data_IF_179113358326
#
_entry.id   IF_179113358326
#
_cell.length_a   1.000
_cell.length_b   1.000
_cell.length_c   1.000
_cell.angle_alpha   90.00
_cell.angle_beta   90.00
_cell.angle_gamma   90.00
#
_symmetry.space_group_name_H-M   'P 1'
#
loop_
_entity.id
_entity.type
_entity.pdbx_description
1 polymer ?
#
# COMPACT_ATOMS: atom_id res chain seq x y z
N UNK A 1 23.46 -4.37 -20.08
CA UNK A 1 22.71 -5.66 -21.06
C UNK A 1 22.17 -5.82 -20.48
N UNK A 2 20.70 -6.29 -20.71
CA UNK A 2 19.91 -7.62 -19.79
C UNK A 2 18.44 -7.25 -20.09
N UNK A 3 18.32 -8.70 -20.11
CA UNK A 3 16.63 -9.41 -20.02
C UNK A 3 16.39 -9.40 -18.83
N UNK A 4 14.90 -9.04 -18.33
CA UNK A 4 14.45 -9.44 -17.15
C UNK A 4 12.69 -9.25 -17.45
N UNK A 5 12.27 -10.41 -16.35
CA UNK A 5 10.85 -10.80 -16.53
C UNK A 5 10.29 -10.83 -15.21
N UNK A 6 8.97 -10.68 -14.97
CA UNK A 6 8.18 -11.01 -13.33
C UNK A 6 8.21 -12.49 -13.38
N UNK A 7 8.86 -13.09 -12.40
CA UNK A 7 9.05 -14.22 -12.13
C UNK A 7 7.13 -15.08 -11.98
N UNK A 8 6.67 -14.96 -13.27
CA UNK A 8 5.05 -15.29 -12.98
C UNK A 8 5.06 -17.16 -13.24
N UNK A 9 4.32 -18.10 -12.77
CA UNK A 9 3.96 -19.68 -13.07
C UNK A 9 2.99 -19.63 -14.00
N UNK A 10 2.13 -18.89 -14.32
CA UNK A 10 0.83 -19.07 -15.38
C UNK A 10 0.62 -17.61 -16.28
N UNK A 11 0.90 -17.93 -17.58
CA UNK A 11 0.80 -16.95 -18.02
C UNK A 11 -1.02 -16.56 -18.33
N UNK A 12 -1.46 -15.27 -17.85
CA UNK A 12 -3.42 -15.35 -17.35
C UNK A 12 -3.34 -15.20 -19.47
N UNK A 13 -2.91 -14.51 -20.03
CA UNK A 13 -3.31 -14.22 -21.33
C UNK A 13 -2.86 -15.97 -22.08
N UNK A 14 -2.58 -17.05 -21.36
CA UNK A 14 -2.88 -17.89 -21.97
C UNK A 14 -4.22 -19.10 -21.61
N UNK A 15 -4.69 -18.32 -20.39
CA UNK A 15 -6.05 -19.37 -19.96
C UNK A 15 -7.09 -18.41 -20.95
N UNK A 16 -8.13 -19.24 -21.34
CA UNK A 16 -9.28 -19.20 -21.74
C UNK A 16 -10.17 -18.21 -21.05
N UNK A 17 -10.08 -17.46 -21.33
CA UNK A 17 -11.68 -16.33 -21.20
C UNK A 17 -12.95 -17.14 -20.03
N UNK A 18 -13.01 -18.26 -21.30
CA UNK A 18 -15.00 -18.69 -20.38
C UNK A 18 -14.06 -19.38 -19.07
N UNK A 19 -13.13 -19.61 -18.81
CA UNK A 19 -12.51 -20.37 -17.74
C UNK A 19 -11.94 -19.25 -16.56
N UNK A 20 -11.61 -18.30 -16.88
CA UNK A 20 -11.97 -16.98 -15.83
C UNK A 20 -12.93 -16.41 -15.68
N UNK A 21 -14.34 -16.37 -16.56
CA UNK A 21 -15.42 -15.64 -16.77
C UNK A 21 -16.11 -16.82 -15.60
N UNK A 22 -16.23 -18.19 -15.81
CA UNK A 22 -16.63 -18.97 -14.93
C UNK A 22 -16.09 -19.31 -13.74
N UNK A 23 -15.38 -18.99 -13.41
CA UNK A 23 -14.23 -18.62 -11.90
C UNK A 23 -15.03 -17.29 -11.42
N UNK A 24 -15.50 -16.30 -11.86
CA UNK A 24 -15.76 -15.26 -11.73
C UNK A 24 -17.24 -14.95 -11.18
N UNK A 25 -17.93 -16.23 -12.21
CA UNK A 25 -19.58 -16.65 -12.08
C UNK A 25 -19.33 -17.14 -10.77
N UNK A 26 -18.55 -18.46 -10.43
CA UNK A 26 -18.85 -19.18 -9.37
C UNK A 26 -18.78 -18.60 -8.04
N UNK A 27 -17.64 -16.81 -8.11
CA UNK A 27 -17.61 -16.73 -6.73
C UNK A 27 -18.48 -15.76 -6.63
N UNK A 28 -19.00 -14.90 -7.46
CA UNK A 28 -20.39 -14.40 -7.17
C UNK A 28 -21.70 -15.14 -6.83
N UNK A 29 -21.69 -16.32 -7.65
CA UNK A 29 -22.93 -17.28 -7.03
C UNK A 29 -23.12 -17.50 -5.25
N UNK A 30 -21.41 -17.95 -4.95
CA UNK A 30 -21.05 -17.85 -3.32
C UNK A 30 -21.66 -17.04 -2.85
N UNK A 31 -21.06 -15.61 -2.96
CA UNK A 31 -21.36 -14.76 -1.97
C UNK A 31 -22.98 -14.29 -2.04
N UNK A 32 -23.61 -14.35 -3.46
CA UNK A 32 -25.02 -14.09 -3.42
C UNK A 32 -26.00 -15.24 -2.23
N UNK A 33 -25.48 -16.26 -2.23
CA UNK A 33 -26.13 -17.23 -1.45
C UNK A 33 -25.76 -16.92 -0.16
N UNK A 34 -25.22 -16.15 0.74
CA UNK A 34 -25.16 -15.73 1.59
C UNK A 34 -26.53 -14.67 1.94
N UNK A 35 -27.47 -15.05 2.92
CA UNK A 35 -28.75 -13.77 2.99
C UNK A 35 -28.57 -12.96 3.58
N UNK A 36 -29.36 -11.67 2.49
CA UNK A 36 -28.83 -10.34 2.87
C UNK A 36 -27.71 -9.61 1.99
N UNK A 37 -27.03 -10.59 0.99
CA UNK A 37 -26.43 -10.09 -0.46
C UNK A 37 -27.54 -10.15 -1.36
N UNK A 38 -27.16 -8.64 -1.87
CA UNK A 38 -28.31 -8.43 -3.58
C UNK A 38 -27.50 -8.22 -4.64
N UNK A 39 -26.04 -7.55 -4.49
CA UNK A 39 -25.20 -7.47 -5.03
C UNK A 39 -23.81 -8.08 -5.30
N UNK A 40 -23.10 -8.14 -6.57
CA UNK A 40 -21.59 -8.83 -6.44
C UNK A 40 -21.05 -8.37 -7.86
N UNK A 41 -20.49 -7.54 -7.33
CA UNK A 41 -19.33 -7.14 -8.99
C UNK A 41 -18.19 -8.34 -8.93
N UNK A 42 -17.55 -8.76 -9.65
CA UNK A 42 -15.93 -9.34 -9.66
C UNK A 42 -15.58 -8.88 -11.18
N UNK A 43 -13.92 -9.18 -10.81
CA UNK A 43 -13.11 -8.72 -11.58
C UNK A 43 -11.99 -9.14 -12.05
N UNK A 44 -11.41 -9.60 -12.99
CA UNK A 44 -9.73 -9.42 -13.03
C UNK A 44 -9.40 -8.67 -14.31
N UNK A 45 -8.12 -8.23 -13.60
CA UNK A 45 -7.39 -7.25 -14.23
C UNK A 45 -5.90 -8.01 -14.35
N UNK A 46 -5.41 -7.88 -15.64
CA UNK A 46 -3.91 -8.50 -16.20
C UNK A 46 -3.72 -7.44 -16.81
N UNK A 47 -2.24 -7.12 -16.90
CA UNK A 47 -0.97 -6.13 -17.29
C UNK A 47 0.04 -7.03 -17.55
N UNK A 48 0.64 -6.87 -19.03
CA UNK A 48 1.77 -7.56 -19.50
C UNK A 48 2.13 -5.83 -20.00
N UNK A 49 3.46 -5.64 -19.81
CA UNK A 49 4.09 -4.54 -20.19
C UNK A 49 5.48 -4.78 -20.68
N UNK A 50 5.76 -4.55 -22.11
CA UNK A 50 7.19 -5.06 -22.42
C UNK A 50 7.73 -3.47 -22.51
N UNK A 51 8.87 -3.49 -21.88
CA UNK A 51 9.97 -2.48 -22.14
C UNK A 51 11.25 -2.51 -22.49
N UNK A 52 11.43 -1.89 -23.81
CA UNK A 52 13.11 -1.90 -24.51
C UNK A 52 13.47 -0.40 -24.44
N UNK A 53 14.53 -0.47 -23.51
CA UNK A 53 15.23 0.93 -23.27
C UNK A 53 16.65 0.72 -23.67
N UNK A 54 17.18 1.87 -24.36
CA UNK A 54 18.56 1.82 -25.09
C UNK A 54 19.23 3.38 -25.16
N UNK A 55 20.40 3.43 -24.50
CA UNK A 55 21.08 4.99 -24.74
C UNK A 55 22.25 4.83 -25.47
N UNK A 56 22.77 6.20 -25.20
CA UNK A 56 23.70 6.81 -26.69
C UNK A 56 25.39 5.79 -25.87
N UNK A 57 24.88 5.51 -24.72
CA UNK A 57 26.17 4.85 -24.09
C UNK A 57 26.16 3.36 -24.02
N UNK A 58 25.71 2.85 -24.87
CA UNK A 58 25.56 1.69 -25.01
C UNK A 58 24.89 0.69 -24.37
N UNK A 59 24.36 1.18 -23.31
CA UNK A 59 23.11 0.04 -22.56
C UNK A 59 21.53 -0.02 -23.46
N UNK A 60 21.08 -1.26 -23.10
CA UNK A 60 19.88 -2.18 -24.09
C UNK A 60 19.75 -2.92 -23.05
N UNK A 61 18.49 -2.67 -22.52
CA UNK A 61 17.38 -3.68 -21.54
C UNK A 61 16.22 -3.87 -22.20
N UNK A 62 15.80 -5.38 -22.28
CA UNK A 62 14.34 -5.52 -22.00
C UNK A 62 13.78 -6.16 -21.42
N UNK A 63 12.58 -5.72 -20.74
CA UNK A 63 11.42 -6.19 -19.52
C UNK A 63 10.33 -6.55 -19.72
N UNK A 64 9.72 -7.79 -19.53
CA UNK A 64 8.43 -8.18 -19.66
C UNK A 64 7.68 -7.75 -18.05
N UNK A 65 7.05 -7.20 -17.85
CA UNK A 65 6.08 -7.15 -16.59
C UNK A 65 4.94 -7.38 -16.77
N UNK A 66 4.58 -8.25 -15.93
CA UNK A 66 3.16 -8.90 -15.65
C UNK A 66 2.48 -8.23 -14.03
N UNK A 67 1.18 -8.23 -14.01
CA UNK A 67 0.34 -7.84 -12.95
C UNK A 67 -0.70 -8.47 -13.11
N UNK A 68 -1.60 -8.78 -12.05
CA UNK A 68 -2.58 -9.25 -11.65
C UNK A 68 -3.22 -8.68 -10.47
N UNK A 69 -4.65 -8.35 -11.18
CA UNK A 69 -5.67 -7.86 -9.77
C UNK A 69 -6.69 -8.92 -9.91
N UNK A 70 -6.91 -9.81 -9.04
CA UNK A 70 -8.17 -10.36 -9.05
C UNK A 70 -9.15 -9.46 -8.09
N UNK A 71 -10.42 -9.57 -7.81
CA UNK A 71 -11.30 -8.54 -7.19
C UNK A 71 -12.54 -8.82 -7.15
N UNK A 72 -13.25 -8.91 -5.86
CA UNK A 72 -15.00 -9.24 -5.56
C UNK A 72 -15.26 -8.14 -4.70
N UNK A 73 -16.51 -7.85 -5.09
CA UNK A 73 -17.16 -6.25 -4.71
C UNK A 73 -18.53 -6.85 -3.81
N UNK A 74 -19.00 -7.63 -2.65
CA UNK A 74 -20.22 -7.54 -2.39
C UNK A 74 -20.70 -6.39 -1.88
N UNK A 75 -22.26 -6.68 -1.82
CA UNK A 75 -23.31 -5.45 -0.88
C UNK A 75 -24.34 -6.34 -0.66
N UNK A 76 -24.35 -6.15 0.61
CA UNK A 76 -25.32 -6.64 1.20
C UNK A 76 -26.65 -4.82 1.31
N UNK A 77 -28.05 -5.22 1.63
CA UNK A 77 -28.69 -4.81 1.72
C UNK A 77 -29.98 -5.01 3.04
N UNK A 78 -30.35 -4.02 3.65
CA UNK A 78 -31.29 -4.03 4.65
C UNK A 78 -32.67 -4.15 4.46
N UNK A 79 -33.38 -5.09 5.19
CA UNK A 79 -34.27 -5.83 4.51
C UNK A 79 -35.52 -4.93 4.22
N UNK A 80 -35.06 -4.01 4.58
CA UNK A 80 -36.43 -2.37 4.50
C UNK A 80 -36.26 -1.71 3.12
N UNK A 81 -35.08 -1.81 2.71
CA UNK A 81 -34.09 -1.51 1.63
C UNK A 81 -33.72 -0.11 2.33
N UNK A 82 -33.31 0.05 2.86
CA UNK A 82 -32.96 1.81 3.42
C UNK A 82 -31.43 2.29 3.54
N UNK A 83 -31.05 0.99 4.16
CA UNK A 83 -29.32 0.92 3.85
C UNK A 83 -28.50 -0.17 3.38
N UNK A 84 -27.07 0.07 2.71
CA UNK A 84 -26.75 -0.47 2.00
C UNK A 84 -25.30 -0.50 2.71
N UNK A 85 -24.20 -1.45 2.44
CA UNK A 85 -22.91 -1.99 2.73
C UNK A 85 -22.64 -2.65 2.12
N UNK A 86 -20.98 -2.37 1.37
CA UNK A 86 -20.53 -2.91 0.52
C UNK A 86 -19.28 -3.63 1.20
N UNK A 87 -18.69 -4.68 0.89
CA UNK A 87 -17.50 -5.46 1.54
C UNK A 87 -16.15 -5.55 0.01
N UNK A 88 -15.11 -5.36 -0.10
CA UNK A 88 -14.35 -5.32 -1.31
C UNK A 88 -13.56 -6.40 -0.48
N UNK A 89 -12.92 -7.15 -1.47
CA UNK A 89 -11.97 -8.26 -1.28
C UNK A 89 -10.51 -7.14 -0.93
N UNK A 90 -10.35 -6.78 -0.24
CA UNK A 90 -9.03 -5.79 -0.04
C UNK A 90 -7.93 -6.91 0.76
N UNK A 91 -8.63 -8.14 1.13
CA UNK A 91 -7.53 -8.74 1.15
C UNK A 91 -7.15 -9.15 0.27
N UNK A 92 -7.22 -8.95 -0.96
CA UNK A 92 -6.88 -9.94 -1.82
C UNK A 92 -6.26 -8.82 -3.04
N UNK A 93 -4.82 -8.36 -2.15
CA UNK A 93 -3.89 -7.55 -3.04
C UNK A 93 -3.41 -7.09 -4.28
N UNK A 94 -2.92 -6.69 -5.39
CA UNK A 94 -2.57 -6.58 -6.81
C UNK A 94 -1.33 -7.23 -6.50
N UNK A 95 -0.97 -7.68 -7.12
CA UNK A 95 0.53 -8.50 -7.40
C UNK A 95 1.21 -8.41 -8.60
N UNK A 96 2.69 -8.65 -8.88
CA UNK A 96 2.99 -8.31 -10.07
C UNK A 96 3.46 -9.93 -10.18
N UNK A 97 2.92 -10.86 -10.37
CA UNK A 97 2.38 -12.00 -10.52
C UNK A 97 1.77 -12.44 -11.64
N UNK A 98 1.15 -14.03 -12.17
CA UNK A 98 0.29 -14.33 -13.26
C UNK A 98 -1.27 -14.96 -13.03
N UNK A 99 -1.63 -15.68 -13.49
CA UNK A 99 -2.51 -16.30 -13.17
C UNK A 99 -2.66 -17.27 -11.87
N UNK A 100 -1.67 -17.84 -11.25
CA UNK A 100 -1.47 -18.27 -9.99
C UNK A 100 -1.45 -17.76 -8.78
N UNK A 101 -2.06 -15.88 -9.09
CA UNK A 101 -2.23 -15.09 -8.05
C UNK A 101 -3.86 -15.55 -7.64
N UNK A 102 -4.62 -15.18 -8.94
CA UNK A 102 -6.10 -15.80 -8.86
C UNK A 102 -6.28 -17.18 -8.32
N UNK A 103 -5.52 -17.58 -8.93
CA UNK A 103 -5.97 -19.05 -7.82
C UNK A 103 -5.63 -18.90 -6.54
N UNK A 104 -4.26 -18.73 -6.10
CA UNK A 104 -4.13 -18.20 -4.47
C UNK A 104 -4.97 -17.71 -3.91
N UNK A 105 -5.56 -16.71 -4.58
CA UNK A 105 -6.63 -15.75 -4.00
C UNK A 105 -8.04 -16.62 -3.36
N UNK A 106 -8.07 -17.59 -4.46
CA UNK A 106 -9.32 -18.53 -3.85
C UNK A 106 -10.92 -17.90 -3.25
N UNK A 107 -10.84 -16.92 -4.62
CA UNK A 107 -12.41 -16.47 -4.66
C UNK A 107 -13.40 -16.96 -4.02
N UNK A 108 -13.82 -18.19 -4.49
CA UNK A 108 -14.80 -18.98 -4.87
C UNK A 108 -14.96 -19.26 -3.17
N UNK A 109 -13.86 -19.26 -2.44
CA UNK A 109 -14.15 -19.77 -0.87
C UNK A 109 -13.84 -19.33 -0.05
N UNK A 110 -13.54 -17.14 -0.90
CA UNK A 110 -13.72 -16.55 -0.10
C UNK A 110 -15.11 -15.19 0.20
N UNK A 111 -15.86 -15.56 -0.83
CA UNK A 111 -17.15 -14.84 -1.80
C UNK A 111 -17.97 -15.22 -0.06
N UNK A 112 -18.30 -16.21 0.31
CA UNK A 112 -18.71 -16.36 1.32
C UNK A 112 -18.87 -15.31 3.03
N UNK A 113 -17.21 -16.00 3.17
CA UNK A 113 -17.21 -14.69 3.74
C UNK A 113 -17.17 -13.09 4.21
N UNK A 114 -16.96 -12.57 2.40
CA UNK A 114 -17.00 -11.17 1.86
C UNK A 114 -18.66 -10.68 2.61
N UNK A 115 -19.46 -11.74 1.74
CA UNK A 115 -20.87 -11.50 1.90
C UNK A 115 -21.46 -11.20 3.59
N UNK A 116 -20.55 -12.24 3.92
CA UNK A 116 -21.32 -12.14 5.90
C UNK A 116 -20.48 -10.97 6.40
N UNK A 117 -19.60 -10.51 6.47
CA UNK A 117 -19.14 -8.73 6.65
C UNK A 117 -19.41 -8.25 5.75
N UNK A 118 -19.91 -8.02 4.82
CA UNK A 118 -21.28 -7.01 4.18
C UNK A 118 -22.11 -6.78 4.77
N UNK A 119 -22.99 -7.57 5.35
CA UNK A 119 -23.92 -7.69 6.26
C UNK A 119 -23.76 -7.99 7.65
N UNK A 120 -22.94 -8.05 8.17
CA UNK A 120 -22.25 -7.71 9.46
C UNK A 120 -22.50 -5.99 9.68
N UNK A 121 -21.71 -5.97 8.41
CA UNK A 121 -21.39 -4.29 8.87
C UNK A 121 -23.05 -3.62 8.84
N UNK A 122 -23.89 -3.85 8.08
CA UNK A 122 -25.30 -3.08 8.09
C UNK A 122 -26.03 -2.88 9.78
N UNK A 123 -25.37 -4.10 10.70
CA UNK A 123 -25.96 -4.03 11.57
C UNK A 123 -24.84 -3.23 13.19
N UNK A 124 -23.39 -3.36 12.11
CA UNK A 124 -22.37 -2.31 13.05
C UNK A 124 -23.20 -1.00 13.55
N UNK A 125 -22.80 -0.97 15.00
CA UNK A 125 -23.05 0.48 15.61
C UNK A 125 -22.79 1.51 15.16
N UNK A 126 -22.55 2.78 15.07
CA UNK A 126 -21.57 3.77 14.22
C UNK A 126 -20.54 4.06 15.78
N UNK A 127 -19.50 4.24 15.61
CA UNK A 127 -17.94 4.83 16.91
C UNK A 127 -18.69 5.79 17.42
N UNK A 128 -17.87 6.01 18.78
CA UNK A 128 -17.79 7.00 19.47
C UNK A 128 -16.43 7.77 19.07
N UNK A 129 -16.71 9.06 19.26
CA UNK A 129 -15.32 10.06 18.83
C UNK A 129 -14.93 9.82 20.17
N UNK A 130 -13.35 9.57 19.94
CA UNK A 130 -12.36 9.56 20.69
C UNK A 130 -11.15 9.46 20.36
N UNK A 131 -10.11 8.84 21.86
CA UNK A 131 -8.63 8.47 21.49
C UNK A 131 -8.79 6.79 21.60
N UNK A 132 -8.12 6.06 20.71
CA UNK A 132 -8.12 4.46 20.84
C UNK A 132 -7.08 4.28 20.15
N UNK A 133 -6.30 3.17 20.46
CA UNK A 133 -5.27 2.15 20.05
C UNK A 133 -6.25 1.63 18.81
N UNK A 134 -5.13 1.48 18.16
CA UNK A 134 -5.41 1.36 16.27
C UNK A 134 -4.17 0.10 16.58
N UNK A 135 -5.10 -0.99 16.02
CA UNK A 135 -4.09 -2.14 15.53
C UNK A 135 -4.45 -2.50 14.09
N UNK A 136 -3.79 -1.77 13.07
CA UNK A 136 -3.53 -2.07 11.75
C UNK A 136 -3.74 -3.36 10.91
N UNK A 137 -4.37 -3.77 10.11
CA UNK A 137 -3.85 -5.04 9.26
C UNK A 137 -2.92 -4.39 7.98
N UNK A 138 -1.97 -5.08 7.62
CA UNK A 138 -1.59 -5.07 6.55
C UNK A 138 -2.11 -4.72 5.07
N UNK A 139 -3.43 -5.08 4.68
CA UNK A 139 -4.44 -4.79 3.63
C UNK A 139 -4.74 -3.35 3.91
N UNK A 140 -4.88 -2.90 5.21
CA UNK A 140 -4.73 -1.56 5.57
C UNK A 140 -3.93 -0.45 5.65
N UNK A 141 -2.49 -0.79 6.15
CA UNK A 141 -1.91 -0.27 6.70
C UNK A 141 -0.91 0.40 5.45
N UNK A 142 -0.92 -0.27 4.63
CA UNK A 142 -0.03 -0.09 2.88
C UNK A 142 -0.40 1.21 2.65
N UNK A 143 -1.89 1.21 2.61
CA UNK A 143 -2.44 2.83 1.92
C UNK A 143 -1.54 4.07 2.77
N UNK A 144 -1.80 3.99 3.81
CA UNK A 144 -1.06 4.88 5.08
C UNK A 144 0.47 5.24 5.15
N UNK A 145 1.17 3.68 4.81
CA UNK A 145 2.43 3.78 4.35
C UNK A 145 2.73 4.86 2.90
N UNK A 146 2.21 4.46 2.41
CA UNK A 146 1.83 5.10 0.84
C UNK A 146 1.99 6.63 0.97
N UNK A 147 1.21 7.23 1.60
CA UNK A 147 0.60 8.76 2.07
C UNK A 147 1.73 9.19 2.84
N UNK A 148 1.76 8.29 3.93
CA UNK A 148 2.30 9.43 4.92
C UNK A 148 4.09 8.41 5.10
N UNK A 149 4.78 8.21 4.20
CA UNK A 149 5.97 7.77 4.11
C UNK A 149 6.69 7.99 2.81
N UNK A 150 5.95 7.01 1.92
CA UNK A 150 6.18 6.73 1.05
C UNK A 150 6.78 8.16 0.07
N UNK A 151 5.72 9.00 -0.18
CA UNK A 151 5.30 10.18 -1.00
C UNK A 151 6.36 11.38 -0.21
N UNK A 152 6.51 11.28 1.18
CA UNK A 152 7.04 12.28 1.74
C UNK A 152 8.74 11.97 1.70
N UNK A 153 8.78 11.34 1.21
CA UNK A 153 10.38 10.74 0.78
C UNK A 153 10.56 10.73 -0.41
N UNK A 154 9.88 10.96 -1.14
CA UNK A 154 10.17 11.40 -3.08
C UNK A 154 11.23 12.41 -2.27
N UNK A 155 12.35 12.74 -3.74
CA UNK A 155 13.31 13.39 -3.38
C UNK A 155 12.70 14.83 -4.28
N UNK A 156 12.40 14.89 -5.17
CA UNK A 156 12.07 15.85 -6.33
C UNK A 156 10.86 16.47 -5.49
N UNK A 157 10.16 15.86 -4.99
CA UNK A 157 8.52 16.37 -4.09
C UNK A 157 9.56 17.65 -2.64
N UNK A 158 10.35 16.21 -2.17
CA UNK A 158 11.39 17.42 -1.18
C UNK A 158 11.95 18.74 -1.82
N UNK A 159 12.56 18.45 -3.02
CA UNK A 159 12.73 19.69 -3.61
C UNK A 159 12.14 20.85 -4.06
N UNK A 160 10.32 20.68 -4.21
CA UNK A 160 9.88 21.57 -4.54
C UNK A 160 9.19 20.81 -5.77
N UNK A 161 9.66 19.95 -6.49
CA UNK A 161 9.34 19.88 -8.19
C UNK A 161 8.01 19.84 -8.60
N UNK A 162 7.00 18.91 -7.32
CA UNK A 162 5.75 19.05 -7.56
C UNK A 162 5.20 20.24 -6.95
N UNK A 163 5.41 21.56 -6.69
CA UNK A 163 5.19 22.44 -5.23
C UNK A 163 3.64 22.72 -6.22
N UNK A 164 3.54 22.95 -7.89
CA UNK A 164 2.44 23.42 -8.24
C UNK A 164 1.25 22.89 -8.49
N UNK A 165 1.48 21.10 -8.14
CA UNK A 165 0.46 20.07 -8.49
C UNK A 165 -0.20 19.17 -7.24
N UNK A 166 1.12 18.77 -6.77
CA UNK A 166 0.72 17.65 -5.72
C UNK A 166 1.37 17.76 -4.38
N UNK A 167 1.76 18.79 -4.59
CA UNK A 167 2.71 19.76 -3.41
C UNK A 167 3.59 19.60 -2.88
N UNK A 168 4.06 19.90 -1.65
CA UNK A 168 5.72 19.70 -1.04
C UNK A 168 5.91 18.05 -0.03
N UNK A 169 6.78 18.57 0.49
CA UNK A 169 7.06 17.76 1.75
C UNK A 169 7.85 18.23 3.20
N UNK A 170 6.96 17.59 4.28
CA UNK A 170 7.38 18.27 5.17
C UNK A 170 9.17 17.24 5.92
N UNK A 171 8.96 16.44 4.57
CA UNK A 171 10.48 15.63 5.07
C UNK A 171 11.90 16.81 4.47
N UNK A 172 11.76 18.15 4.62
CA UNK A 172 12.25 18.65 3.98
C UNK A 172 13.09 20.53 4.69
N UNK A 173 14.19 20.79 4.18
CA UNK A 173 14.70 20.33 3.39
C UNK A 173 16.22 19.05 3.68
N UNK A 174 16.54 17.95 2.79
CA UNK A 174 17.39 17.66 2.94
C UNK A 174 18.78 17.65 4.21
N UNK A 175 19.29 18.78 3.79
CA UNK A 175 20.58 18.95 5.24
C UNK A 175 19.57 19.42 6.43
N UNK A 176 18.28 18.91 6.34
CA UNK A 176 17.96 19.08 7.94
C UNK A 176 17.15 18.04 8.84
N UNK A 177 17.17 17.31 7.55
CA UNK A 177 16.53 15.87 8.16
C UNK A 177 17.18 14.81 8.30
N UNK A 178 17.94 14.49 6.59
CA UNK A 178 18.60 13.36 6.95
C UNK A 178 19.77 13.00 8.05
N UNK A 179 19.60 12.26 8.57
CA UNK A 179 20.23 11.41 10.08
C UNK A 179 20.12 12.40 11.22
N UNK A 180 18.85 13.26 11.48
CA UNK A 180 18.06 14.53 12.11
C UNK A 180 16.92 13.86 12.42
N UNK A 181 15.99 13.74 11.37
CA UNK A 181 14.56 13.70 11.66
C UNK A 181 14.19 12.46 12.34
N UNK A 182 13.86 12.55 13.12
CA UNK A 182 12.66 10.97 13.80
C UNK A 182 11.43 11.20 13.70
N UNK A 183 11.30 10.03 13.01
CA UNK A 183 9.61 9.84 11.90
C UNK A 183 9.27 8.46 12.83
N UNK A 184 9.76 8.06 13.59
CA UNK A 184 8.90 7.17 14.68
C UNK A 184 10.31 6.33 15.62
N UNK A 185 9.94 5.64 16.68
CA UNK A 185 10.35 4.34 17.46
C UNK A 185 11.47 3.61 16.69
N UNK A 186 12.56 3.48 17.26
CA UNK A 186 13.96 2.40 17.24
C UNK A 186 13.30 1.09 16.21
N UNK A 187 12.14 0.42 16.46
CA UNK A 187 11.58 -0.96 15.96
C UNK A 187 11.14 0.00 14.32
N UNK A 188 10.62 1.23 14.09
CA UNK A 188 10.11 1.52 12.69
C UNK A 188 11.69 1.36 11.78
N UNK A 189 11.74 0.71 11.18
CA UNK A 189 12.10 0.31 9.68
C UNK A 189 11.96 0.21 8.19
N UNK A 190 12.18 1.03 7.56
CA UNK A 190 11.71 1.23 6.29
C UNK A 190 12.60 1.21 4.94
N UNK A 191 12.37 0.28 4.07
CA UNK A 191 13.10 0.37 2.87
C UNK A 191 12.19 0.67 1.39
N UNK A 192 13.09 1.08 0.52
CA UNK A 192 12.54 0.82 -0.34
C UNK A 192 13.33 -0.08 -1.35
N UNK A 193 12.21 -0.80 -2.24
CA UNK A 193 12.85 -1.92 -2.75
C UNK A 193 12.37 -2.55 -3.94
N UNK A 194 12.42 -2.19 -5.14
CA UNK A 194 12.22 -2.83 -6.38
C UNK A 194 12.95 -4.36 -6.61
N UNK A 195 13.41 -4.83 -6.00
CA UNK A 195 13.85 -6.58 -6.03
C UNK A 195 13.04 -7.31 -5.91
N UNK A 196 12.00 -6.99 -5.17
CA UNK A 196 11.00 -7.49 -3.96
C UNK A 196 10.14 -8.21 -4.77
N UNK A 197 10.27 -9.49 -5.47
CA UNK A 197 9.61 -10.78 -6.34
C UNK A 197 8.15 -10.57 -5.72
N UNK A 198 7.31 -10.63 -6.51
CA UNK A 198 6.07 -10.39 -6.61
C UNK A 198 5.12 -9.26 -6.36
N UNK A 199 5.85 -7.87 -6.43
CA UNK A 199 5.59 -6.98 -6.20
C UNK A 199 5.11 -5.94 -7.17
N UNK A 200 4.18 -5.31 -6.89
CA UNK A 200 4.55 -4.41 -8.71
C UNK A 200 5.26 -3.65 -9.36
N UNK A 201 5.68 -3.00 -8.81
CA UNK A 201 6.40 -2.28 -8.69
C UNK A 201 8.21 -3.22 -9.11
N UNK A 202 8.18 -4.15 -8.82
CA UNK A 202 9.39 -5.14 -9.29
C UNK A 202 9.96 -4.82 -10.72
N UNK A 203 11.38 -4.99 -10.86
CA UNK A 203 11.89 -4.32 -12.45
C UNK A 203 13.62 -4.77 -12.46
N UNK A 204 13.84 -4.98 -13.18
CA UNK A 204 15.39 -5.40 -13.39
C UNK A 204 16.09 -3.79 -13.35
N UNK A 205 15.34 -3.20 -14.23
CA UNK A 205 16.11 -1.48 -14.68
C UNK A 205 15.25 -0.53 -14.38
N UNK A 206 15.27 0.39 -14.06
CA UNK A 206 14.62 1.74 -14.20
C UNK A 206 14.63 2.83 -15.47
N UNK A 207 13.69 3.82 -15.58
CA UNK A 207 13.87 4.07 -17.43
C UNK A 207 14.77 5.25 -17.04
N UNK A 208 15.71 5.31 -16.46
CA UNK A 208 17.00 5.89 -17.15
C UNK A 208 18.32 4.47 -17.29
N UNK A 209 17.95 3.18 -17.34
CA UNK A 209 18.42 2.06 -17.64
C UNK A 209 19.81 1.91 -15.93
N UNK A 210 18.98 2.12 -14.74
CA UNK A 210 19.53 2.11 -13.60
C UNK A 210 19.09 0.42 -13.13
N UNK A 211 19.95 -0.52 -12.44
CA UNK A 211 19.48 -1.62 -12.12
C UNK A 211 19.27 -0.77 -10.55
N UNK A 212 17.92 -1.29 -9.83
CA UNK A 212 17.28 -0.18 -8.71
C UNK A 212 18.69 -1.70 -7.43
N UNK A 213 18.15 -0.51 -6.52
CA UNK A 213 18.81 -1.59 -5.15
C UNK A 213 17.58 -1.21 -4.10
N UNK A 214 18.01 -2.66 -3.22
CA UNK A 214 17.60 -2.05 -1.76
C UNK A 214 18.33 -1.18 -0.86
N UNK A 215 17.16 -0.08 -0.50
CA UNK A 215 17.74 1.14 0.26
C UNK A 215 16.95 1.31 1.40
N UNK A 216 17.66 1.33 2.57
CA UNK A 216 16.61 2.07 3.55
C UNK A 216 16.71 3.17 3.65
N UNK A 217 15.62 3.80 4.23
CA UNK A 217 14.72 5.02 3.99
C UNK A 217 14.73 5.38 5.13
N UNK A 218 14.47 5.20 6.31
CA UNK A 218 14.31 5.14 7.35
C UNK A 218 14.78 3.93 8.10
N UNK A 219 15.87 4.45 9.12
CA UNK A 219 16.28 3.04 9.68
C UNK A 219 16.61 3.55 11.72
N UNK A 220 16.07 2.85 12.29
CA UNK A 220 15.62 2.87 13.68
C UNK A 220 14.95 4.77 13.96
N UNK A 221 14.07 4.40 13.50
CA UNK A 221 12.84 5.49 13.36
C UNK A 221 13.55 6.82 12.87
N UNK A 222 15.00 6.85 12.12
CA UNK A 222 15.44 7.99 11.53
C UNK A 222 15.55 7.89 10.19
N UNK A 223 15.52 9.05 9.66
CA UNK A 223 15.44 9.43 8.03
C UNK A 223 16.87 9.26 7.51
N UNK A 224 17.07 8.70 6.63
CA UNK A 224 18.42 7.69 6.69
C UNK A 224 18.61 8.28 5.06
N UNK A 225 17.70 8.09 3.89
CA UNK A 225 17.60 8.25 2.92
C UNK A 225 16.28 9.04 1.91
N UNK A 226 16.31 9.08 0.55
CA UNK A 226 15.34 9.38 0.09
C UNK A 226 15.19 8.49 -1.31
N UNK A 227 14.27 8.70 -1.76
CA UNK A 227 14.11 7.78 -2.83
C UNK A 227 15.03 8.79 -4.06
N UNK A 228 15.33 8.62 -4.92
CA UNK A 228 16.11 9.20 -6.17
C UNK A 228 16.28 8.55 -7.67
N UNK A 229 16.24 9.85 -8.71
CA UNK A 229 16.98 9.20 -10.53
C UNK A 229 18.14 9.66 -10.64
N UNK A 230 18.82 9.52 -11.60
CA UNK A 230 19.97 9.82 -11.92
C UNK A 230 20.47 11.54 -11.44
N UNK A 231 19.79 12.11 -12.10
CA UNK A 231 19.29 13.68 -11.53
C UNK A 231 19.89 13.95 -10.20
N UNK A 232 18.59 13.50 -9.53
CA UNK A 232 18.49 13.72 -8.22
C UNK A 232 19.55 13.57 -6.92
N UNK A 233 20.47 12.44 -7.45
CA UNK A 233 21.48 11.65 -6.72
C UNK A 233 22.38 12.89 -6.08
N UNK A 234 22.57 13.38 -7.22
CA UNK A 234 23.75 14.72 -7.09
C UNK A 234 23.23 15.36 -6.23
N UNK A 235 22.21 16.17 -6.09
CA UNK A 235 21.36 16.84 -4.78
C UNK A 235 21.93 16.13 -3.27
N UNK A 236 22.25 14.91 -3.12
CA UNK A 236 22.91 14.31 -2.11
C UNK A 236 24.25 13.63 -1.86
N UNK A 237 25.19 14.29 -2.76
CA UNK A 237 26.57 14.06 -3.05
C UNK A 237 26.46 14.27 -1.99
N UNK A 238 26.73 15.36 -1.07
CA UNK A 238 27.53 15.54 0.31
C UNK A 238 27.01 14.76 1.99
N UNK A 239 25.91 14.17 1.33
CA UNK A 239 24.98 13.24 2.41
C UNK A 239 26.04 11.95 2.28
N UNK A 240 26.07 11.58 0.99
CA UNK A 240 26.36 10.31 0.59
C UNK A 240 28.16 9.83 0.87
N UNK A 241 28.75 11.47 -0.01
CA UNK A 241 30.25 11.44 0.67
C UNK A 241 30.22 11.59 2.37
N UNK A 242 29.95 12.03 3.02
CA UNK A 242 29.87 11.87 4.49
C UNK A 242 29.48 10.25 5.00
N UNK A 243 28.95 9.26 4.42
CA UNK A 243 28.14 8.05 4.86
C UNK A 243 29.20 6.84 4.49
N UNK A 244 30.19 7.94 3.50
CA UNK A 244 31.23 6.82 2.67
C UNK A 244 30.39 5.97 1.29
N UNK A 245 29.46 6.18 0.47
CA UNK A 245 28.56 5.69 -0.24
C UNK A 245 29.27 6.48 -1.39
N UNK A 246 28.78 5.63 -2.49
CA UNK A 246 29.11 6.30 -4.11
C UNK A 246 27.56 7.53 -4.24
N UNK A 247 27.93 8.14 -5.06
CA UNK A 247 26.60 9.07 -5.50
C UNK A 247 26.02 8.62 -6.62
N UNK A 248 25.06 7.98 -6.38
CA UNK A 248 24.22 6.89 -7.56
C UNK A 248 22.79 6.99 -7.17
N UNK A 249 21.91 6.88 -8.37
CA UNK A 249 20.08 6.47 -8.35
C UNK A 249 20.31 5.18 -7.68
N UNK A 250 18.85 5.24 -6.63
CA UNK A 250 18.37 3.98 -6.39
C UNK A 250 17.74 3.19 -7.65
N UNK A 251 17.31 3.69 -8.84
CA UNK A 251 16.86 2.85 -9.51
C UNK A 251 15.49 3.13 -9.71
N UNK A 252 14.96 4.87 -9.32
CA UNK A 252 13.65 5.09 -9.27
C UNK A 252 12.45 6.02 -10.23
N UNK A 253 13.38 5.76 -11.23
CA UNK A 253 12.76 6.61 -12.54
C UNK A 253 11.77 5.58 -12.99
N UNK A 254 11.04 6.45 -13.77
CA UNK A 254 9.68 6.14 -14.28
C UNK A 254 9.09 6.93 -15.55
N UNK A 255 8.72 5.89 -16.88
CA UNK A 255 7.82 6.30 -17.47
C UNK A 255 6.77 5.61 -17.81
N UNK A 256 5.85 5.93 -18.18
CA UNK A 256 4.56 5.53 -18.32
C UNK A 256 4.66 4.58 -19.89
N UNK A 257 5.10 5.37 -20.80
CA UNK A 257 5.56 4.95 -22.04
C UNK A 257 6.60 5.42 -22.75
N UNK A 258 6.94 5.50 -24.32
CA UNK A 258 7.98 5.86 -24.96
C UNK A 258 7.76 7.29 -25.21
N UNK A 259 6.66 7.92 -24.83
CA UNK A 259 6.34 9.37 -25.26
C UNK A 259 6.36 10.35 -24.14
N UNK A 260 6.28 9.61 -22.91
CA UNK A 260 6.53 10.18 -21.44
C UNK A 260 7.95 10.96 -21.01
N UNK A 261 8.07 12.14 -20.71
CA UNK A 261 9.25 11.96 -19.85
C UNK A 261 9.40 11.51 -18.51
N UNK A 262 10.43 10.57 -18.26
CA UNK A 262 10.90 10.09 -16.87
C UNK A 262 10.75 11.01 -15.95
N UNK A 263 10.61 10.57 -14.99
CA UNK A 263 10.54 11.61 -13.42
C UNK A 263 10.84 10.50 -12.23
N UNK A 264 11.34 11.33 -11.20
CA UNK A 264 11.12 9.62 -10.17
C UNK A 264 10.22 9.74 -9.76
N UNK A 265 9.91 7.92 -9.48
CA UNK A 265 8.19 7.83 -8.73
C UNK A 265 8.74 6.63 -8.13
N UNK A 266 8.14 6.32 -6.68
CA UNK A 266 8.60 5.65 -5.81
C UNK A 266 8.54 3.98 -6.35
N UNK A 267 9.52 3.03 -5.62
CA UNK A 267 9.97 1.95 -5.45
C UNK A 267 8.58 0.94 -4.47
N UNK A 268 8.70 -0.12 -4.30
CA UNK A 268 8.60 -0.44 -3.43
C UNK A 268 8.79 0.21 -1.83
N UNK A 269 7.94 0.98 -1.28
CA UNK A 269 8.37 1.29 0.21
C UNK A 269 7.62 0.55 1.58
N UNK A 270 8.51 -0.10 1.56
CA UNK A 270 7.98 -1.38 2.71
C UNK A 270 8.90 -1.45 4.09
N UNK A 271 7.27 -1.01 5.27
CA UNK A 271 7.67 -1.06 6.51
C UNK A 271 8.43 -2.79 6.56
N UNK A 272 9.75 -2.81 7.15
CA UNK A 272 10.66 -4.01 7.95
C UNK A 272 9.75 -4.69 8.84
N UNK A 273 9.72 -6.02 9.03
CA UNK A 273 9.49 -6.70 10.34
C UNK A 273 10.24 -6.68 11.26
N UNK A 274 9.10 -6.79 12.21
CA UNK A 274 9.80 -6.59 13.86
C UNK A 274 10.74 -8.20 14.40
N UNK A 275 11.28 -7.81 15.28
CA UNK A 275 12.21 -8.83 15.75
C UNK A 275 11.65 -9.70 16.18
N UNK A 276 10.47 -9.28 17.16
CA UNK A 276 9.58 -10.51 17.62
C UNK A 276 8.18 -11.08 16.40
N UNK A 277 8.39 -12.50 15.90
CA UNK A 277 7.64 -13.09 15.31
C UNK A 277 5.83 -12.97 15.54
N UNK A 278 5.11 -11.64 15.86
CA UNK A 278 4.03 -11.42 16.33
C UNK A 278 3.05 -11.46 15.09
N UNK A 279 1.43 -11.93 15.30
CA UNK A 279 0.47 -12.19 13.98
C UNK A 279 -0.04 -11.06 14.38
N UNK A 280 -1.17 -10.43 13.58
CA UNK A 280 -2.26 -10.15 14.15
C UNK A 280 -2.67 -10.00 15.15
N UNK A 281 -3.43 -11.01 15.48
CA UNK A 281 -3.84 -11.56 16.76
C UNK A 281 -3.26 -11.66 17.95
N UNK A 282 -1.78 -11.24 17.89
CA UNK A 282 -1.11 -11.27 19.26
C UNK A 282 -1.42 -9.68 19.41
N UNK A 283 -1.58 -8.38 18.60
CA UNK A 283 -1.60 -7.20 18.72
C UNK A 283 -3.05 -7.20 18.92
N UNK A 284 -3.87 -7.68 18.44
CA UNK A 284 -5.64 -7.47 19.44
C UNK A 284 -5.33 -8.04 20.74
N UNK A 285 -4.86 -9.22 21.02
CA UNK A 285 -4.97 -9.59 22.14
C UNK A 285 -3.90 -8.57 23.33
N UNK A 286 -3.05 -8.43 22.88
CA UNK A 286 -2.11 -6.71 23.94
C UNK A 286 -2.91 -5.82 23.84
N UNK A 287 -4.13 -5.84 23.16
CA UNK A 287 -4.48 -4.38 23.50
C UNK A 287 -5.95 -4.34 24.30
N UNK A 288 -6.28 -3.16 25.27
CA UNK A 288 -7.37 -3.26 26.25
C UNK A 288 -8.25 -3.13 25.67
N UNK A 289 -8.53 -1.35 24.89
CA UNK A 289 -9.40 -0.74 24.77
C UNK A 289 -8.85 -0.27 23.43
N UNK A 290 -9.09 -0.85 22.30
CA UNK A 290 -8.81 0.20 20.59
C UNK A 290 -9.74 -0.41 19.31
N UNK A 291 -9.38 -0.12 18.32
CA UNK A 291 -10.06 -0.62 17.17
C UNK A 291 -8.95 -1.23 16.24
N UNK A 292 -9.39 -2.54 15.80
CA UNK A 292 -8.46 -3.26 14.63
C UNK A 292 -9.36 -2.57 13.18
N UNK A 293 -8.56 -2.47 11.95
CA UNK A 293 -8.85 -1.87 11.14
C UNK A 293 -8.50 -3.02 9.82
N UNK A 294 -9.25 -2.91 8.71
CA UNK A 294 -9.16 -4.51 8.13
C UNK A 294 -9.05 -3.59 6.56
N UNK A 295 -8.59 -3.83 5.60
CA UNK A 295 -8.66 -3.07 4.23
C UNK A 295 -8.36 -1.43 4.31
N UNK A 296 -8.36 -0.96 2.97
CA UNK A 296 -8.01 0.34 2.53
C UNK A 296 -9.56 0.81 2.29
N UNK A 297 -9.39 2.00 2.68
CA UNK A 297 -10.62 2.87 2.20
C UNK A 297 -10.28 4.16 1.76
N UNK A 298 -11.49 5.33 1.66
CA UNK A 298 -11.22 6.64 1.78
C UNK A 298 -10.07 7.55 2.28
N UNK A 299 -9.43 7.89 1.73
CA UNK A 299 -8.54 9.01 2.49
C UNK A 299 -8.44 10.30 1.95
N UNK A 300 -7.96 11.14 2.64
CA UNK A 300 -7.40 12.42 3.15
C UNK A 300 -6.10 12.87 2.94
N UNK A 301 -5.48 13.83 2.38
CA UNK A 301 -3.74 14.16 3.09
C UNK A 301 -3.59 15.43 2.51
N UNK A 302 -2.72 16.44 3.03
CA UNK A 302 -2.23 17.72 2.95
C UNK A 302 -1.24 17.32 1.59
N UNK A 303 -0.95 18.40 1.16
CA UNK A 303 -0.30 18.46 0.29
C UNK A 303 1.16 18.52 0.42
N UNK A 304 1.37 18.88 1.87
CA UNK A 304 2.68 18.60 2.84
C UNK A 304 2.61 17.20 2.99
N UNK A 305 2.10 16.16 3.19
CA UNK A 305 1.78 14.67 3.60
C UNK A 305 1.39 14.93 5.23
N UNK A 306 1.24 16.00 6.04
CA UNK A 306 1.66 16.07 7.34
C UNK A 306 0.41 15.80 8.21
N UNK A 307 -0.87 16.28 7.41
CA UNK A 307 -2.11 16.10 8.14
C UNK A 307 -2.78 14.53 7.17
N UNK A 308 -3.51 13.85 7.93
CA UNK A 308 -3.85 13.10 6.87
C UNK A 308 -5.53 12.49 7.70
N UNK A 309 -6.37 11.92 6.98
CA UNK A 309 -7.69 11.47 7.25
C UNK A 309 -7.68 9.60 6.79
N UNK A 310 -7.95 8.86 7.76
CA UNK A 310 -7.78 7.45 6.77
C UNK A 310 -9.52 6.54 7.63
N UNK A 311 -10.06 6.70 6.22
CA UNK A 311 -10.91 5.22 6.56
C UNK A 311 -10.59 3.22 6.10
N UNK A 312 -11.70 2.94 6.03
CA UNK A 312 -11.45 1.74 5.78
C UNK A 312 -12.65 0.57 5.51
N UNK A 313 -12.03 -0.73 5.10
CA UNK A 313 -13.14 -1.41 4.97
C UNK A 313 -13.94 -2.05 6.36
N UNK A 314 -13.47 -2.45 7.29
CA UNK A 314 -14.23 -3.10 8.17
C UNK A 314 -13.21 -2.40 9.91
N UNK A 315 -13.48 -2.44 10.51
CA UNK A 315 -13.24 -2.09 11.98
C UNK A 315 -13.99 -2.56 13.22
N UNK A 316 -13.22 -3.46 14.03
CA UNK A 316 -13.68 -3.91 15.03
C UNK A 316 -13.24 -3.27 16.29
N UNK A 317 -14.22 -3.38 16.88
CA UNK A 317 -13.87 -2.96 18.17
C UNK A 317 -13.55 -3.84 19.28
N UNK A 318 -12.19 -3.55 20.10
CA UNK A 318 -11.31 -4.24 20.99
C UNK A 318 -12.00 -3.72 22.19
N UNK A 319 -11.97 -4.77 23.12
CA UNK A 319 -12.29 -4.66 24.76
C UNK A 319 -11.21 -5.93 25.27
N UNK A 320 -10.50 -5.79 26.10
CA UNK A 320 -9.88 -6.93 27.18
C UNK A 320 -9.31 -7.70 26.13
N UNK A 321 -8.41 -7.33 25.05
CA UNK A 321 -7.65 -7.77 24.01
C UNK A 321 -8.39 -9.07 23.06
N UNK A 322 -9.75 -8.37 23.25
CA UNK A 322 -11.07 -8.96 22.35
C UNK A 322 -11.58 -8.71 21.34
N UNK A 323 -11.57 -9.15 20.24
CA UNK A 323 -13.09 -7.96 19.46
C UNK A 323 -14.41 -8.59 20.11
N UNK A 324 -15.14 -7.48 20.15
CA UNK A 324 -16.65 -7.74 20.76
C UNK A 324 -17.46 -7.37 19.76
N UNK A 325 -17.31 -6.74 18.34
CA UNK A 325 -18.12 -6.48 17.43
C UNK A 325 -17.83 -5.54 16.34
N UNK A 326 -18.55 -5.36 15.57
CA UNK A 326 -18.44 -4.24 14.32
C UNK A 326 -18.37 -2.73 14.61
N UNK A 327 -17.67 -2.13 14.05
CA UNK A 327 -18.06 -0.53 14.34
C UNK A 327 -18.22 -0.13 12.53
N UNK A 328 -19.45 1.09 12.45
CA UNK A 328 -19.57 1.66 11.52
C UNK A 328 -19.02 3.35 11.43
N UNK A 329 -18.72 3.97 10.27
CA UNK A 329 -18.59 5.37 9.94
C UNK A 329 -17.17 5.73 11.04
N UNK A 330 -16.20 5.00 10.75
CA UNK A 330 -15.23 5.38 11.60
C UNK A 330 -13.72 5.90 10.27
N UNK A 331 -13.52 6.79 10.84
CA UNK A 331 -11.82 7.76 10.40
C UNK A 331 -11.07 7.97 11.44
N UNK A 332 -9.97 7.50 11.23
CA UNK A 332 -9.14 8.54 12.21
C UNK A 332 -7.91 9.36 11.49
N UNK A 333 -7.86 10.37 11.70
CA UNK A 333 -7.18 11.83 11.77
C UNK A 333 -5.45 11.54 12.62
N UNK A 334 -4.55 11.98 11.93
CA UNK A 334 -3.16 11.84 12.08
C UNK A 334 -2.28 13.44 11.32
N UNK A 335 -1.70 13.45 12.47
CA UNK A 335 -0.68 13.82 12.16
C UNK A 335 0.74 12.97 11.66
N UNK A 336 1.39 12.81 10.94
CA UNK A 336 2.67 12.05 9.94
C UNK A 336 3.61 11.48 11.45
N UNK A 337 3.97 12.34 11.86
CA UNK A 337 4.99 12.28 12.70
C UNK A 337 4.76 11.69 14.13
N UNK A 338 3.42 11.95 14.35
CA UNK A 338 3.08 11.98 15.83
C UNK A 338 2.37 10.59 16.39
N UNK A 339 1.28 9.91 14.59
CA UNK A 339 1.19 8.46 14.76
C UNK A 339 1.83 7.36 14.22
N UNK A 340 3.07 8.15 13.44
CA UNK A 340 4.05 6.81 13.47
C UNK A 340 5.11 6.88 14.87
N UNK A 341 5.41 8.09 15.30
CA UNK A 341 5.95 8.22 17.29
C UNK A 341 4.91 7.23 17.95
N UNK A 342 3.71 7.11 17.91
CA UNK A 342 2.91 6.28 18.58
C UNK A 342 2.89 5.10 18.46
N UNK A 343 3.41 4.18 17.34
CA UNK A 343 3.76 2.67 17.20
C UNK A 343 4.50 2.48 18.06
N UNK A 344 3.83 0.91 18.85
CA UNK A 344 4.84 0.76 20.10
C UNK A 344 4.92 -1.16 20.03
N UNK A 345 3.97 -1.23 19.08
CA UNK A 345 3.68 -2.89 18.46
C UNK A 345 3.87 -3.23 16.76
N UNK A 346 4.90 -4.31 16.99
CA UNK A 346 5.12 -4.46 14.76
C UNK A 346 5.18 -5.81 14.85
N UNK A 347 4.54 -6.22 14.13
CA UNK A 347 4.15 -7.79 13.54
C UNK A 347 5.90 -8.15 13.15
N UNK A 348 6.22 -9.40 13.00
CA UNK A 348 6.80 -10.43 12.81
C UNK A 348 6.77 -10.64 10.80
N UNK A 349 7.94 -11.15 10.68
CA UNK A 349 7.61 -11.97 8.94
C UNK A 349 6.74 -12.36 8.91
N UNK A 350 6.00 -13.51 9.54
CA UNK A 350 5.11 -14.49 9.18
C UNK A 350 3.53 -13.66 8.76
N UNK A 351 3.81 -12.56 9.73
CA UNK A 351 2.52 -11.73 8.82
C UNK A 351 3.08 -10.36 8.20
N UNK A 352 3.97 -10.33 7.63
CA UNK A 352 4.09 -9.39 6.21
C UNK A 352 3.38 -10.12 5.02
N UNK A 353 2.64 -8.68 4.77
CA UNK A 353 1.94 -8.60 3.29
C UNK A 353 2.45 -7.76 2.02
N UNK A 354 2.35 -7.97 1.45
CA UNK A 354 2.58 -6.72 0.44
C UNK A 354 0.75 -6.22 -0.10
N UNK A 355 0.64 -5.00 0.32
CA UNK A 355 -0.32 -4.35 -0.32
C UNK A 355 0.21 -3.24 -1.98
N UNK A 356 -1.00 -2.76 -2.17
CA UNK A 356 -0.62 -1.73 -3.37
C UNK A 356 -1.69 -1.50 -4.48
N UNK A 357 -1.31 -0.60 -5.29
CA UNK A 357 -2.17 -0.37 -6.59
C UNK A 357 -1.70 -0.53 -7.90
N UNK A 358 -2.56 -0.47 -8.74
CA UNK A 358 -2.23 -0.60 -10.20
C UNK A 358 -2.18 1.00 -10.47
N UNK A 359 -2.35 1.56 -10.06
CA UNK A 359 -2.30 3.25 -10.43
C UNK A 359 -2.36 4.46 -9.40
N UNK A 360 -0.67 4.86 -9.56
CA UNK A 360 -0.47 6.02 -8.66
C UNK A 360 0.32 6.98 -9.39
N UNK A 361 -1.13 8.11 -9.41
CA UNK A 361 -1.11 8.94 -10.50
C UNK A 361 0.23 10.54 -9.90
N UNK A 362 0.92 10.86 -11.07
CA UNK A 362 1.61 11.78 -10.61
C UNK A 362 2.31 12.78 -12.00
N UNK A 363 2.36 14.01 -11.42
CA UNK A 363 2.98 14.84 -13.02
C UNK A 363 1.99 15.84 -13.38
N UNK A 364 2.41 16.23 -14.08
CA UNK A 364 2.05 17.25 -15.37
C UNK A 364 2.34 17.25 -16.34
N UNK A 365 2.06 16.16 -17.45
CA UNK A 365 0.94 15.62 -17.65
C UNK A 365 0.97 14.62 -16.77
N UNK A 366 -0.35 14.03 -16.42
CA UNK A 366 -0.16 12.67 -15.48
C UNK A 366 0.08 11.41 -16.42
N UNK A 367 1.18 10.52 -15.60
CA UNK A 367 1.67 9.22 -15.92
C UNK A 367 0.89 8.67 -14.04
N UNK A 368 0.70 7.31 -14.52
CA UNK A 368 -0.02 6.55 -13.83
C UNK A 368 1.26 5.46 -13.48
N UNK A 369 1.78 4.78 -12.88
CA UNK A 369 2.34 3.74 -12.00
C UNK A 369 1.79 2.71 -10.85
N UNK A 370 2.34 1.47 -11.44
CA UNK A 370 1.79 0.39 -10.21
C UNK A 370 2.97 0.68 -8.96
N UNK A 371 2.47 0.21 -7.36
CA UNK A 371 3.24 0.44 -6.96
C UNK A 371 2.78 -0.76 -5.69
N UNK A 372 3.43 -1.49 -4.93
CA UNK A 372 3.75 -2.35 -3.26
C UNK A 372 4.16 -1.31 -2.64
N UNK A 373 3.53 -1.62 -1.27
CA UNK A 373 3.94 -1.32 0.11
C UNK A 373 3.85 -2.47 0.59
N UNK A 374 4.76 -3.34 1.50
CA UNK A 374 5.35 -4.34 2.21
C UNK A 374 5.00 -4.08 3.51
N UNK A 375 4.28 -4.42 4.48
CA UNK A 375 4.40 -4.34 6.07
C UNK A 375 3.88 -5.28 6.62
N UNK A 376 4.63 -5.89 7.95
CA UNK A 376 3.43 -6.41 8.70
C UNK A 376 2.45 -5.44 9.55
N UNK A 377 1.47 -6.13 10.42
CA UNK A 377 0.37 -5.21 11.07
C UNK A 377 1.23 -4.18 12.13
N UNK A 378 0.82 -3.31 12.45
CA UNK A 378 1.08 -2.27 13.43
C UNK A 378 -0.07 -2.12 14.62
N UNK A 379 0.50 -1.62 16.01
CA UNK A 379 -0.18 -1.15 17.10
C UNK A 379 0.21 0.63 17.04
N UNK A 380 -0.74 1.43 17.08
CA UNK A 380 -0.35 2.65 17.64
C UNK A 380 -1.07 3.00 18.35
N UNK A 381 -0.79 4.11 19.33
CA UNK A 381 -1.55 4.45 20.61
C UNK A 381 -2.34 5.58 20.45
N UNK A 382 -3.34 6.00 21.37
CA UNK A 382 -3.98 6.66 21.01
C UNK A 382 -4.12 7.78 20.15
N UNK A 383 -4.73 7.21 18.92
CA UNK A 383 -5.29 7.84 18.03
C UNK A 383 -6.24 8.24 17.64
N UNK A 384 -6.57 10.11 17.50
CA UNK A 384 -7.57 10.53 16.98
C UNK A 384 -9.18 10.25 16.07
N UNK A 385 -10.33 9.31 16.63
CA UNK A 385 -11.14 8.84 16.01
C UNK A 385 -12.62 9.60 15.63
N UNK A 386 -12.84 10.24 14.42
CA UNK A 386 -13.95 10.67 14.13
C UNK A 386 -15.19 9.66 13.59
N UNK A 387 -16.15 10.02 13.87
CA UNK A 387 -17.83 9.81 13.61
C UNK A 387 -18.07 10.26 12.05
N UNK A 388 -17.68 9.43 10.84
CA UNK A 388 -18.15 9.71 9.86
C UNK A 388 -19.89 10.17 9.25
N UNK A 389 -20.68 9.31 9.86
CA UNK A 389 -21.87 9.44 9.88
C UNK A 389 -22.93 10.45 10.39
N UNK A 390 -21.91 11.00 11.09
CA UNK A 390 -22.71 12.29 12.18
C UNK A 390 -22.96 13.03 11.09
N UNK A 391 -24.37 13.76 11.05
CA UNK A 391 -24.66 14.91 10.43
C UNK A 391 -24.18 16.05 11.30
N UNK A 392 -23.39 16.98 10.82
CA UNK A 392 -23.35 18.46 11.01
C UNK A 392 -24.62 19.11 11.73
#
# INVERSE_FOLDING_TARGET
>A
NGIWSSPIKIDPFTVAIEDQVALLLRANEAALGVPGVRFVNSAMFFLREEKTFASTDGTVTVQTIYRAQPSVTVTAVSADNSDFQSRQSTDVQPHGLGYEHVLDAKLVENAPRWGAEAVEKLKAKSVDVGRYDLVLHPSHLWLTIHESVAHPTELDRALGYEANYAGTSFVAPPQKVLGKLKYGPEIMNVQGNRNEAGSLGAIGWDDEGVAPETFDIIRKGVVVDYQTTREQAGELAWWYQQQGKPVRSHGNSYAQSWADVQFQRMPNVSLLPGDKDLMYEDLISATDRGIAIVGDGSFSIDQQRYNSQFGGQLFYEIRGGKIVGMLKDVAYQIRTPEFWGAMDMLGGKRSYELGGAFGDGKGQPAQSNAVSHGCPPTRHRQINIINTGRKA
#
